data_IF_275916672058
#
_entry.id   IF_275916672058
#
_cell.length_a   1.000
_cell.length_b   1.000
_cell.length_c   1.000
_cell.angle_alpha   90.00
_cell.angle_beta   90.00
_cell.angle_gamma   90.00
#
_symmetry.space_group_name_H-M   'P 1'
#
loop_
_entity.id
_entity.type
_entity.pdbx_description
1 polymer ?
#
# COMPACT_ATOMS: atom_id res chain seq x y z
N UNK A 1 -8.42 30.72 32.07
CA UNK A 1 -6.96 31.09 31.65
C UNK A 1 -6.49 32.10 30.80
N UNK A 2 -5.46 33.08 30.64
CA UNK A 2 -5.01 33.47 29.82
C UNK A 2 -4.39 31.85 29.02
N UNK A 3 -4.92 32.71 27.39
CA UNK A 3 -3.93 31.98 26.28
C UNK A 3 -2.14 31.74 26.41
N UNK A 4 -1.89 31.06 26.20
CA UNK A 4 -0.56 30.41 25.89
C UNK A 4 -0.12 31.08 24.92
N UNK A 5 0.75 32.45 24.16
CA UNK A 5 0.85 32.92 22.92
C UNK A 5 1.94 31.51 22.63
N UNK A 6 2.04 32.06 21.08
CA UNK A 6 2.84 31.10 20.47
C UNK A 6 4.50 30.59 20.99
N UNK A 7 5.35 32.03 20.79
CA UNK A 7 6.33 32.01 21.31
C UNK A 7 6.90 31.56 22.66
N UNK A 8 5.62 31.92 23.83
CA UNK A 8 5.82 31.32 24.62
C UNK A 8 6.02 29.55 24.94
N UNK A 9 4.78 28.90 23.87
CA UNK A 9 5.10 27.96 24.18
C UNK A 9 5.79 26.77 23.06
N UNK A 10 6.88 27.82 22.10
CA UNK A 10 7.95 27.88 21.62
C UNK A 10 8.89 27.07 22.82
N UNK A 11 9.04 28.02 23.61
CA UNK A 11 10.48 28.85 24.78
C UNK A 11 10.13 27.31 25.81
N UNK A 12 8.78 27.17 26.21
CA UNK A 12 8.06 26.03 26.63
C UNK A 12 9.10 24.97 26.53
N UNK A 13 8.79 24.29 25.35
CA UNK A 13 9.19 23.15 24.47
C UNK A 13 10.88 23.33 24.36
N UNK A 14 11.47 24.05 24.08
CA UNK A 14 12.65 24.47 24.37
C UNK A 14 13.25 24.30 25.67
N UNK A 15 13.03 24.59 26.93
CA UNK A 15 13.26 24.46 27.97
C UNK A 15 12.95 23.15 28.20
N UNK A 16 11.94 22.42 28.15
CA UNK A 16 11.55 20.67 28.29
C UNK A 16 12.46 19.64 27.78
N UNK A 17 13.00 20.56 26.56
CA UNK A 17 14.05 19.59 26.15
C UNK A 17 15.62 19.24 26.30
N UNK A 18 15.80 20.57 26.92
CA UNK A 18 17.14 21.13 27.64
C UNK A 18 17.03 20.44 29.21
N UNK A 19 15.88 20.45 30.16
CA UNK A 19 15.67 20.02 31.11
C UNK A 19 15.41 18.50 31.48
N UNK A 20 14.84 18.21 30.27
CA UNK A 20 14.11 16.37 30.17
C UNK A 20 14.92 15.64 29.36
N UNK A 21 14.60 15.52 28.05
CA UNK A 21 15.87 15.01 27.28
C UNK A 21 17.18 15.34 27.32
N UNK A 22 17.58 16.19 28.12
CA UNK A 22 19.10 16.88 27.88
C UNK A 22 19.58 17.59 26.88
N UNK A 23 19.45 18.00 26.09
CA UNK A 23 19.51 19.01 24.86
C UNK A 23 20.53 19.86 25.12
N UNK A 24 21.78 20.21 23.99
CA UNK A 24 22.30 21.77 24.63
C UNK A 24 21.66 22.81 24.19
N UNK A 25 20.94 24.01 24.79
CA UNK A 25 20.22 25.45 24.29
C UNK A 25 20.79 25.56 23.01
N UNK A 26 22.23 25.37 22.94
CA UNK A 26 22.71 25.92 21.36
C UNK A 26 22.48 24.56 20.11
N UNK A 27 21.95 23.75 20.55
CA UNK A 27 21.84 22.71 19.59
C UNK A 27 20.51 22.50 18.94
N UNK A 28 19.41 22.82 19.84
CA UNK A 28 18.10 22.58 19.21
C UNK A 28 17.55 23.81 18.56
N UNK A 29 17.79 23.21 17.33
CA UNK A 29 17.12 24.14 15.97
C UNK A 29 15.19 23.35 15.64
N UNK A 30 14.62 24.76 16.47
CA UNK A 30 13.25 24.86 16.62
C UNK A 30 12.35 24.37 15.28
N UNK A 31 13.01 24.09 13.88
CA UNK A 31 12.78 23.89 12.98
C UNK A 31 12.56 22.40 12.32
N UNK A 32 14.05 21.79 12.90
CA UNK A 32 14.39 20.61 12.88
C UNK A 32 13.43 19.22 13.84
N UNK A 33 13.28 18.01 13.21
CA UNK A 33 12.64 17.15 13.92
C UNK A 33 13.27 16.52 14.68
N UNK A 34 12.15 16.91 16.37
CA UNK A 34 12.27 16.48 17.43
C UNK A 34 12.79 15.06 17.72
N UNK A 35 12.44 13.82 17.25
CA UNK A 35 12.96 12.55 17.02
C UNK A 35 14.49 12.54 17.21
N UNK A 36 15.02 13.76 16.36
CA UNK A 36 16.73 14.10 16.12
C UNK A 36 17.24 14.49 17.13
N UNK A 37 16.27 14.75 17.66
CA UNK A 37 16.50 15.49 18.93
C UNK A 37 17.04 14.72 20.54
N UNK A 38 16.25 13.48 19.69
CA UNK A 38 15.92 12.44 21.02
C UNK A 38 14.60 11.87 21.61
N UNK A 39 13.86 12.68 20.98
CA UNK A 39 12.41 12.75 21.84
C UNK A 39 11.65 11.21 21.37
N UNK A 40 11.83 10.08 22.04
CA UNK A 40 11.44 8.97 22.00
C UNK A 40 9.88 8.94 22.45
N UNK A 41 9.47 7.70 22.01
CA UNK A 41 8.00 7.73 22.21
C UNK A 41 7.27 7.06 23.71
N UNK A 42 8.35 7.14 24.80
CA UNK A 42 7.80 7.76 25.92
C UNK A 42 7.63 9.03 26.28
N UNK A 43 8.77 9.77 25.87
CA UNK A 43 8.77 11.35 26.31
C UNK A 43 7.85 12.18 25.70
N UNK A 44 7.40 11.49 24.75
CA UNK A 44 6.39 11.69 23.75
C UNK A 44 4.95 11.64 24.34
N UNK A 45 4.61 10.28 25.34
CA UNK A 45 3.83 10.67 26.37
C UNK A 45 3.67 11.45 27.53
N UNK A 46 4.63 11.38 27.89
CA UNK A 46 4.87 12.49 29.12
C UNK A 46 4.26 13.86 28.60
N UNK A 47 5.49 14.36 27.76
CA UNK A 47 4.99 15.36 27.30
C UNK A 47 3.40 15.69 26.77
N UNK A 48 3.00 14.95 26.30
CA UNK A 48 1.26 14.95 25.76
C UNK A 48 1.02 15.52 27.01
N UNK A 49 1.40 14.39 28.40
CA UNK A 49 0.22 15.03 29.36
C UNK A 49 0.66 16.48 29.96
N UNK A 50 2.02 16.77 30.19
CA UNK A 50 1.69 18.06 30.40
C UNK A 50 1.38 19.27 29.71
N UNK A 51 1.70 19.03 28.31
CA UNK A 51 0.98 19.67 27.33
C UNK A 51 -0.40 20.23 27.38
N UNK A 52 -1.02 18.98 28.13
CA UNK A 52 -2.43 19.08 28.26
C UNK A 52 -2.99 19.52 29.47
N UNK A 53 -2.11 20.01 30.36
CA UNK A 53 -2.92 20.15 31.61
C UNK A 53 -2.48 22.09 31.41
N UNK A 54 -0.68 22.20 30.59
CA UNK A 54 -0.50 23.70 30.27
C UNK A 54 -1.34 24.27 29.62
N UNK A 55 -2.10 23.74 28.64
CA UNK A 55 -3.14 24.12 27.41
C UNK A 55 -4.38 23.98 27.94
N UNK A 56 -4.97 23.28 29.02
CA UNK A 56 -6.29 23.24 29.55
C UNK A 56 -6.92 22.20 28.31
N UNK A 57 -6.51 21.40 28.05
CA UNK A 57 -7.07 20.62 26.68
C UNK A 57 -6.47 19.18 26.36
N UNK A 58 -7.17 18.26 25.64
CA UNK A 58 -6.02 17.26 25.43
C UNK A 58 -5.10 17.62 24.34
N UNK A 59 -4.07 17.09 24.63
CA UNK A 59 -2.89 16.83 23.72
C UNK A 59 -2.91 15.41 23.09
N UNK A 60 -2.32 15.18 22.09
CA UNK A 60 -2.21 13.59 21.73
C UNK A 60 -0.39 13.53 21.78
N UNK A 61 -0.01 12.28 21.96
CA UNK A 61 0.93 11.27 21.74
C UNK A 61 1.58 11.52 19.96
N UNK A 62 -0.34 11.38 19.78
CA UNK A 62 0.51 11.17 17.82
C UNK A 62 0.62 13.09 17.09
N UNK A 63 0.18 13.66 17.85
CA UNK A 63 0.14 14.90 17.32
C UNK A 63 1.81 15.47 17.11
N UNK A 64 2.43 14.87 17.81
CA UNK A 64 4.42 14.82 17.87
C UNK A 64 4.87 14.11 16.38
N UNK A 65 4.14 13.36 15.80
CA UNK A 65 4.08 12.40 14.52
C UNK A 65 3.96 13.36 13.69
N UNK A 66 3.04 14.14 13.70
CA UNK A 66 2.42 15.29 12.69
C UNK A 66 3.16 16.66 12.23
N UNK A 67 3.56 16.88 13.58
CA UNK A 67 4.12 18.41 13.69
C UNK A 67 5.28 17.88 14.50
N UNK A 68 6.00 17.37 13.71
CA UNK A 68 7.63 16.85 14.39
C UNK A 68 8.28 17.78 15.02
N UNK A 69 8.27 18.97 14.50
CA UNK A 69 9.26 20.13 15.07
C UNK A 69 8.69 21.47 16.10
N UNK A 70 9.54 21.59 17.06
CA UNK A 70 8.66 22.69 18.05
C UNK A 70 8.40 23.86 17.05
N UNK A 71 8.29 24.57 16.26
CA UNK A 71 7.85 25.41 15.22
C UNK A 71 6.69 25.23 14.84
N UNK A 72 6.58 23.93 14.56
CA UNK A 72 5.16 22.94 13.58
C UNK A 72 4.31 23.24 15.07
N UNK A 73 4.87 22.15 15.89
CA UNK A 73 3.82 22.07 17.57
C UNK A 73 3.03 23.02 17.75
N UNK A 74 4.20 24.19 18.42
CA UNK A 74 3.59 25.23 18.71
C UNK A 74 2.92 26.03 18.01
N UNK A 75 2.65 25.97 16.68
CA UNK A 75 2.18 26.52 15.90
C UNK A 75 0.35 26.32 15.92
N UNK A 76 0.26 24.77 15.52
CA UNK A 76 -0.88 24.03 15.56
C UNK A 76 -1.05 24.05 17.06
N UNK A 77 -0.75 24.37 18.18
CA UNK A 77 -1.13 23.75 19.35
C UNK A 77 -1.85 25.76 19.94
N UNK A 78 -1.25 26.71 19.65
CA UNK A 78 -2.03 27.54 19.77
C UNK A 78 -2.60 28.73 19.04
N UNK A 79 -2.65 27.50 17.91
CA UNK A 79 -3.86 28.32 16.45
C UNK A 79 -3.93 28.92 15.59
N UNK A 80 -1.96 29.49 15.32
CA UNK A 80 -1.86 30.44 14.77
C UNK A 80 -1.44 30.42 13.54
N UNK A 81 -2.15 29.94 12.45
CA UNK A 81 -2.31 30.31 11.53
C UNK A 81 -2.99 31.27 11.03
N UNK A 82 -2.45 32.32 10.88
CA UNK A 82 -2.73 33.85 9.97
C UNK A 82 -3.93 33.51 8.58
N UNK A 83 -4.74 34.52 8.60
CA UNK A 83 -5.81 34.38 7.00
C UNK A 83 -4.46 34.97 5.87
N UNK A 84 -3.74 34.14 5.43
CA UNK A 84 -3.56 33.87 4.16
C UNK A 84 -4.38 32.89 3.45
N UNK A 85 -5.61 32.89 3.41
CA UNK A 85 -6.60 32.56 2.50
C UNK A 85 -6.76 33.08 1.07
N UNK A 86 -5.48 32.10 0.49
CA UNK A 86 -5.56 32.85 -0.86
C UNK A 86 -6.59 31.62 -1.44
N UNK A 87 -7.98 32.33 -2.46
CA UNK A 87 -9.42 31.88 -2.51
C UNK A 87 -9.18 30.72 -3.31
N UNK A 88 -9.13 29.51 -2.70
CA UNK A 88 -9.06 28.68 -3.56
C UNK A 88 -10.34 27.97 -3.77
N UNK A 89 -10.86 28.04 -4.51
CA UNK A 89 -12.26 28.04 -5.40
C UNK A 89 -12.75 26.27 -5.78
N UNK A 90 -12.61 25.47 -3.98
CA UNK A 90 -12.53 24.06 -4.37
C UNK A 90 -14.10 23.89 -4.57
N UNK A 91 -13.71 22.99 -5.50
CA UNK A 91 -14.71 22.59 -6.48
C UNK A 91 -15.42 21.08 -5.10
N UNK A 92 -16.90 21.47 -4.60
CA UNK A 92 -17.83 20.83 -4.45
C UNK A 92 -17.87 19.61 -4.91
N UNK A 93 -16.99 18.31 -4.44
CA UNK A 93 -17.03 17.12 -5.10
C UNK A 93 -18.54 16.67 -4.68
N UNK A 94 -19.10 16.09 -5.96
CA UNK A 94 -20.62 15.54 -6.01
C UNK A 94 -20.60 14.01 -5.62
N UNK A 95 -21.47 13.34 -4.87
CA UNK A 95 -21.32 11.73 -5.04
C UNK A 95 -21.29 11.17 -6.58
N UNK A 96 -21.79 12.06 -7.25
CA UNK A 96 -21.72 11.48 -9.19
C UNK A 96 -20.59 12.14 -10.01
N UNK A 97 -19.30 12.46 -9.04
CA UNK A 97 -18.41 13.22 -10.20
C UNK A 97 -17.63 12.04 -10.86
N UNK A 98 -17.53 12.54 -12.04
CA UNK A 98 -16.57 11.47 -12.76
C UNK A 98 -15.36 11.43 -12.43
N UNK A 99 -14.93 9.80 -12.51
CA UNK A 99 -13.56 9.53 -12.12
C UNK A 99 -13.03 9.52 -12.94
N UNK A 100 -11.71 9.71 -13.52
CA UNK A 100 -10.81 9.96 -14.41
C UNK A 100 -9.93 8.75 -14.51
N UNK A 101 -9.54 7.90 -14.94
CA UNK A 101 -8.71 6.72 -15.03
C UNK A 101 -7.44 7.47 -15.74
N UNK A 102 -6.42 8.28 -15.54
CA UNK A 102 -5.33 8.83 -15.95
C UNK A 102 -3.95 8.10 -16.63
N UNK A 103 -3.64 6.35 -15.89
CA UNK A 103 -2.95 5.59 -16.48
C UNK A 103 -3.08 4.18 -16.16
N UNK A 104 -2.10 3.03 -16.77
CA UNK A 104 -2.68 2.00 -16.90
C UNK A 104 -1.32 0.80 -17.22
N UNK A 105 -0.95 0.27 -16.02
CA UNK A 105 0.09 -1.12 -16.16
C UNK A 105 -0.69 -2.14 -15.84
N UNK A 106 -0.12 -2.95 -16.67
CA UNK A 106 -0.66 -4.70 -16.33
C UNK A 106 0.41 -6.03 -17.06
N UNK A 107 -0.32 -7.39 -16.54
CA UNK A 107 0.20 -7.98 -17.15
C UNK A 107 -0.64 -9.40 -17.32
N UNK A 108 -0.37 -10.04 -18.44
CA UNK A 108 -2.05 -11.12 -18.72
C UNK A 108 -1.02 -12.20 -19.97
N UNK A 109 -1.40 -13.19 -19.73
CA UNK A 109 -0.73 -14.62 -20.30
C UNK A 109 -0.67 -14.25 -21.54
N UNK A 110 0.36 -14.29 -22.67
CA UNK A 110 0.76 -14.87 -23.92
C UNK A 110 1.63 -13.21 -24.29
N UNK A 111 2.71 -13.16 -23.34
CA UNK A 111 3.99 -11.76 -23.78
C UNK A 111 3.22 -10.60 -23.23
N UNK A 112 1.97 -10.77 -22.55
CA UNK A 112 1.28 -8.50 -22.66
C UNK A 112 2.12 -8.68 -21.74
N UNK A 113 2.49 -6.99 -21.87
CA UNK A 113 3.05 -6.08 -21.04
C UNK A 113 2.72 -4.90 -21.19
N UNK A 114 1.92 -3.94 -20.33
CA UNK A 114 1.15 -2.75 -20.87
C UNK A 114 -0.04 -3.27 -21.67
N UNK A 115 -0.47 -1.64 -21.84
CA UNK A 115 -1.96 -1.29 -22.50
C UNK A 115 -2.02 -1.79 -24.12
N UNK A 116 -0.98 -1.50 -24.45
CA UNK A 116 -0.46 -0.94 -25.94
C UNK A 116 -0.75 -2.95 -26.80
N UNK A 117 0.10 -3.66 -25.73
CA UNK A 117 0.34 -5.20 -26.59
C UNK A 117 -1.14 -5.99 -25.72
N UNK A 118 -1.53 -5.73 -25.07
CA UNK A 118 -3.22 -6.27 -24.35
C UNK A 118 -4.09 -5.89 -25.68
N UNK A 119 -4.42 -4.29 -26.33
CA UNK A 119 -4.71 -4.14 -27.40
C UNK A 119 -4.90 -4.89 -28.76
N UNK A 120 -3.05 -4.95 -28.77
CA UNK A 120 -2.85 -5.97 -30.20
C UNK A 120 -3.18 -7.31 -29.82
N UNK A 121 -3.12 -7.97 -28.73
CA UNK A 121 -3.96 -9.47 -28.69
C UNK A 121 -5.39 -9.11 -28.71
N UNK A 122 -5.90 -8.21 -28.44
CA UNK A 122 -7.60 -8.17 -28.52
C UNK A 122 -7.58 -7.55 -29.84
N UNK A 123 -7.03 -7.21 -30.69
CA UNK A 123 -7.02 -6.59 -32.05
C UNK A 123 -6.68 -7.87 -32.96
N UNK A 124 -6.01 -8.95 -32.80
CA UNK A 124 -5.64 -9.65 -33.62
C UNK A 124 -6.45 -11.00 -33.48
N UNK A 125 -7.54 -11.03 -31.90
CA UNK A 125 -8.37 -12.54 -31.64
C UNK A 125 -7.35 -13.52 -31.00
N UNK A 126 -6.54 -12.73 -30.28
CA UNK A 126 -5.25 -13.71 -29.90
C UNK A 126 -5.72 -14.03 -28.29
N UNK A 127 -5.30 -15.40 -28.17
CA UNK A 127 -5.45 -15.82 -26.65
C UNK A 127 -4.22 -16.48 -25.71
N UNK A 128 -4.15 -16.05 -24.44
CA UNK A 128 -3.05 -16.24 -23.75
C UNK A 128 -3.29 -17.89 -23.37
N UNK A 129 -4.55 -18.47 -23.75
CA UNK A 129 -4.64 -20.03 -23.68
C UNK A 129 -3.03 -21.14 -23.69
N UNK A 130 -2.99 -21.66 -23.28
CA UNK A 130 -1.67 -22.49 -23.49
C UNK A 130 -2.11 -23.88 -22.84
N UNK A 131 -1.03 -25.04 -23.38
CA UNK A 131 -1.24 -26.16 -22.17
C UNK A 131 -0.31 -25.68 -20.77
N UNK A 132 -0.54 -26.71 -19.65
CA UNK A 132 -0.05 -26.23 -18.43
C UNK A 132 1.30 -26.25 -18.44
N UNK A 133 2.63 -25.54 -18.11
CA UNK A 133 3.84 -25.48 -17.98
C UNK A 133 4.27 -27.02 -17.19
N UNK A 134 5.31 -27.54 -17.67
CA UNK A 134 5.95 -28.93 -17.43
C UNK A 134 6.36 -28.64 -15.76
N UNK A 135 5.96 -29.01 -14.97
CA UNK A 135 6.46 -29.60 -13.64
C UNK A 135 5.31 -28.51 -12.62
N UNK A 136 4.12 -27.92 -13.90
CA UNK A 136 3.50 -26.95 -12.51
C UNK A 136 2.66 -27.79 -11.78
N UNK A 137 2.68 -29.55 -11.99
CA UNK A 137 1.92 -30.13 -10.83
C UNK A 137 2.75 -31.13 -9.81
N UNK A 138 4.01 -30.98 -10.63
CA UNK A 138 5.15 -31.66 -9.81
C UNK A 138 5.12 -31.80 -8.11
N UNK A 139 4.87 -30.73 -7.57
CA UNK A 139 4.79 -30.97 -6.10
C UNK A 139 3.66 -31.15 -5.54
N UNK A 140 2.64 -32.00 -6.09
CA UNK A 140 1.61 -32.74 -5.76
C UNK A 140 1.60 -34.00 -6.38
N UNK A 141 2.09 -34.35 -7.36
CA UNK A 141 2.67 -35.52 -7.10
C UNK A 141 3.49 -36.83 -6.55
N UNK A 142 2.92 -37.26 -5.57
CA UNK A 142 3.25 -38.03 -4.56
C UNK A 142 4.03 -39.66 -5.34
N UNK A 143 3.59 -39.95 -6.78
CA UNK A 143 3.77 -41.41 -7.52
C UNK A 143 2.43 -41.80 -7.01
N UNK A 144 1.52 -41.94 -6.00
CA UNK A 144 0.02 -42.51 -5.81
C UNK A 144 -0.76 -42.42 -7.40
N UNK A 145 -1.38 -44.42 -7.25
CA UNK A 145 -2.23 -44.23 -8.65
C UNK A 145 -3.07 -43.22 -7.80
N UNK A 146 -3.78 -43.03 -6.77
CA UNK A 146 -4.88 -42.19 -6.65
C UNK A 146 -4.49 -40.29 -7.19
N UNK A 147 -3.40 -40.20 -6.79
CA UNK A 147 -3.04 -38.55 -7.16
C UNK A 147 -2.79 -38.59 -8.91
N UNK A 148 -1.95 -39.91 -9.41
CA UNK A 148 -2.15 -39.69 -10.52
C UNK A 148 -3.14 -40.00 -12.06
N UNK A 149 -4.11 -40.51 -10.54
CA UNK A 149 -5.60 -40.56 -11.45
C UNK A 149 -6.86 -38.89 -11.40
N UNK A 150 -5.95 -38.11 -10.43
CA UNK A 150 -6.87 -36.72 -10.55
C UNK A 150 -5.98 -36.03 -11.24
N UNK A 151 -4.51 -36.19 -11.62
CA UNK A 151 -3.79 -35.51 -12.68
C UNK A 151 -4.46 -35.87 -13.91
N UNK A 152 -4.60 -37.34 -14.45
CA UNK A 152 -5.07 -37.21 -15.77
C UNK A 152 -6.40 -36.65 -15.82
N UNK A 153 -7.42 -36.46 -14.88
CA UNK A 153 -8.46 -35.82 -14.96
C UNK A 153 -8.56 -34.48 -15.13
N UNK A 154 -7.36 -33.90 -14.51
CA UNK A 154 -7.57 -32.37 -14.50
C UNK A 154 -7.19 -31.32 -15.96
N UNK A 155 -7.83 -30.44 -16.29
CA UNK A 155 -7.99 -29.98 -17.42
C UNK A 155 -5.82 -29.46 -17.40
N UNK A 156 -5.70 -29.41 -18.88
CA UNK A 156 -4.29 -29.70 -19.02
C UNK A 156 -4.16 -27.98 -20.02
N UNK A 157 -5.40 -27.31 -19.99
CA UNK A 157 -5.27 -26.02 -20.67
C UNK A 157 -5.26 -24.73 -19.61
N UNK A 158 -4.90 -23.80 -19.52
CA UNK A 158 -4.33 -22.87 -18.49
C UNK A 158 -3.98 -21.59 -18.95
N UNK A 159 -4.16 -20.55 -18.59
CA UNK A 159 -3.13 -19.23 -19.12
C UNK A 159 -2.54 -18.55 -18.00
N UNK A 160 -1.17 -18.31 -18.43
CA UNK A 160 -0.41 -18.14 -17.51
C UNK A 160 1.05 -17.31 -17.78
N UNK A 161 1.17 -16.02 -16.88
CA UNK A 161 2.05 -15.44 -17.35
C UNK A 161 3.33 -16.14 -17.54
N UNK A 162 4.43 -15.73 -18.32
CA UNK A 162 5.74 -16.10 -18.94
C UNK A 162 6.68 -16.07 -17.90
N UNK A 163 6.92 -15.15 -17.21
CA UNK A 163 7.38 -15.06 -16.14
C UNK A 163 6.80 -14.57 -14.71
N UNK A 164 6.85 -15.78 -13.73
CA UNK A 164 6.30 -15.22 -12.29
C UNK A 164 7.24 -14.99 -10.95
N UNK A 165 8.74 -15.08 -11.27
CA UNK A 165 10.04 -15.44 -11.03
C UNK A 165 10.38 -13.81 -10.84
N UNK A 166 10.83 -13.68 -12.01
CA UNK A 166 11.13 -11.94 -12.11
C UNK A 166 11.07 -11.26 -11.27
N UNK A 167 11.57 -10.16 -10.61
CA UNK A 167 11.55 -9.12 -10.56
C UNK A 167 12.66 -7.91 -9.87
N UNK A 168 12.61 -6.62 -10.57
CA UNK A 168 13.86 -5.55 -9.87
C UNK A 168 13.47 -5.24 -9.02
N UNK A 169 14.51 -6.57 -7.48
CA UNK A 169 14.38 -5.74 -6.40
C UNK A 169 15.72 -4.92 -5.90
N UNK A 170 16.44 -4.38 -7.17
CA UNK A 170 17.14 -3.59 -6.84
C UNK A 170 16.77 -2.20 -6.66
N UNK A 171 15.91 -1.94 -7.80
CA UNK A 171 15.02 -0.86 -8.07
C UNK A 171 13.94 -0.11 -7.09
N UNK A 172 13.38 -1.38 -6.20
CA UNK A 172 12.32 -1.10 -5.56
C UNK A 172 12.66 -1.35 -3.75
N UNK A 173 14.28 -1.12 -3.77
CA UNK A 173 15.19 -1.09 -2.55
C UNK A 173 14.94 -2.12 -1.59
N UNK A 174 14.25 -3.47 -2.10
CA UNK A 174 14.06 -4.92 -1.87
C UNK A 174 15.46 -5.63 -1.68
N UNK A 175 15.49 -6.19 -0.49
CA UNK A 175 16.80 -7.24 -0.31
C UNK A 175 16.58 -8.63 -0.99
N UNK A 176 17.23 -9.26 -1.90
CA UNK A 176 17.01 -10.48 -2.44
C UNK A 176 16.66 -11.65 -1.92
N UNK A 177 16.91 -11.70 -0.50
CA UNK A 177 16.32 -12.42 0.68
C UNK A 177 14.95 -12.26 1.29
N UNK A 178 14.03 -10.82 1.14
CA UNK A 178 13.16 -10.68 1.15
C UNK A 178 12.04 -10.71 -0.17
N UNK A 179 12.58 -10.81 -1.26
CA UNK A 179 11.95 -10.65 -2.23
C UNK A 179 11.93 -11.84 -3.09
N UNK A 180 12.55 -13.35 -2.91
CA UNK A 180 12.42 -14.89 -2.54
C UNK A 180 11.13 -15.14 -1.58
N UNK A 181 10.90 -14.50 -1.02
CA UNK A 181 9.94 -14.64 -0.02
C UNK A 181 9.04 -13.93 -0.06
N UNK A 182 8.80 -12.92 -1.20
CA UNK A 182 7.46 -12.38 -1.48
C UNK A 182 6.52 -13.02 -2.48
N UNK A 183 5.44 -13.14 -1.99
CA UNK A 183 3.97 -13.41 -3.18
C UNK A 183 4.53 -12.96 -4.62
N UNK A 184 4.71 -13.76 -5.62
CA UNK A 184 4.75 -13.06 -6.55
C UNK A 184 3.49 -12.08 -7.09
N UNK A 185 2.43 -12.03 -6.50
CA UNK A 185 1.67 -11.13 -6.36
C UNK A 185 1.67 -9.36 -5.63
N UNK A 186 2.75 -9.61 -4.35
CA UNK A 186 3.36 -8.53 -4.58
C UNK A 186 4.56 -7.86 -5.22
N UNK A 187 5.24 -8.75 -5.66
CA UNK A 187 6.30 -8.15 -7.30
C UNK A 187 5.90 -7.75 -8.24
N UNK A 188 4.78 -8.38 -9.10
CA UNK A 188 4.01 -7.56 -9.90
C UNK A 188 3.27 -6.48 -9.64
N UNK A 189 2.51 -6.68 -8.15
CA UNK A 189 1.55 -4.89 -8.20
C UNK A 189 2.86 -3.66 -8.27
N UNK A 190 3.81 -4.18 -7.61
CA UNK A 190 5.01 -2.52 -7.44
C UNK A 190 5.19 -2.61 -8.95
N UNK A 191 5.89 -3.39 -9.58
CA UNK A 191 5.73 -2.86 -11.15
C UNK A 191 4.80 -2.28 -12.12
N UNK A 192 3.66 -2.67 -11.95
CA UNK A 192 2.29 -2.54 -12.35
C UNK A 192 1.95 -1.17 -12.37
N UNK A 193 2.17 -0.72 -10.80
CA UNK A 193 1.54 0.69 -10.20
C UNK A 193 3.22 1.38 -10.18
N UNK A 194 3.97 0.77 -10.70
CA UNK A 194 5.32 2.35 -11.47
C UNK A 194 4.43 2.45 -12.55
N UNK A 195 4.17 1.54 -13.59
CA UNK A 195 4.03 1.82 -14.98
C UNK A 195 2.86 2.33 -14.85
N UNK A 196 1.92 2.17 -14.10
CA UNK A 196 0.40 3.04 -14.30
C UNK A 196 0.71 4.26 -14.40
N UNK A 197 1.82 5.01 -13.47
CA UNK A 197 2.46 6.18 -13.17
C UNK A 197 2.86 6.90 -13.89
N UNK A 198 4.41 6.02 -14.89
CA UNK A 198 4.64 6.50 -16.06
C UNK A 198 4.07 6.39 -17.21
N UNK A 199 2.70 5.62 -17.14
CA UNK A 199 1.74 5.78 -18.34
C UNK A 199 0.89 7.04 -18.16
N UNK A 200 0.68 7.67 -16.45
CA UNK A 200 -0.05 8.78 -16.45
C UNK A 200 1.07 9.87 -16.71
N UNK A 201 2.36 10.37 -16.66
CA UNK A 201 3.42 10.91 -17.06
C UNK A 201 3.67 11.68 -15.40
N UNK A 202 3.05 10.31 -14.66
CA UNK A 202 3.16 10.85 -13.00
C UNK A 202 4.41 10.63 -12.50
N UNK A 203 5.69 11.54 -11.44
CA UNK A 203 6.73 10.85 -10.93
C UNK A 203 6.03 10.51 -9.74
N UNK A 204 6.41 9.13 -9.32
CA UNK A 204 5.78 8.41 -8.09
C UNK A 204 6.83 9.52 -7.00
N UNK A 205 7.98 10.20 -6.95
CA UNK A 205 8.50 11.33 -5.84
C UNK A 205 7.57 12.40 -6.08
N UNK A 206 6.82 12.43 -6.99
CA UNK A 206 5.64 13.79 -6.65
C UNK A 206 4.25 13.54 -5.83
N UNK A 207 4.38 12.46 -5.96
CA UNK A 207 2.81 11.14 -4.90
C UNK A 207 3.41 10.70 -3.28
N UNK A 208 4.80 10.85 -2.96
CA UNK A 208 5.35 10.98 -1.55
C UNK A 208 4.69 11.73 -0.78
N UNK A 209 4.61 11.33 0.27
CA UNK A 209 3.48 11.76 1.20
C UNK A 209 2.28 11.84 1.31
N UNK A 210 1.65 12.20 0.27
CA UNK A 210 0.54 12.32 -0.70
C UNK A 210 -0.95 11.78 -0.04
N UNK A 211 -2.03 12.38 -0.12
CA UNK A 211 -2.85 11.62 0.31
C UNK A 211 -3.31 10.78 -1.05
N UNK A 212 -2.38 9.85 -1.26
CA UNK A 212 -2.65 8.62 -2.64
C UNK A 212 -3.60 7.60 -1.67
N UNK A 213 -4.16 6.73 -2.63
CA UNK A 213 -4.31 5.34 -1.85
C UNK A 213 -4.50 4.43 -2.58
N UNK A 214 -4.24 3.12 -1.97
CA UNK A 214 -4.05 1.68 -2.56
C UNK A 214 -5.68 0.81 -2.56
N UNK A 215 -5.93 0.51 -3.28
CA UNK A 215 -6.99 -0.30 -3.19
C UNK A 215 -7.39 -1.58 -4.37
N UNK A 216 -7.01 -2.77 -3.72
CA UNK A 216 -6.32 -3.82 -4.56
C UNK A 216 -7.44 -5.23 -4.40
N UNK A 217 -7.78 -5.95 -4.97
CA UNK A 217 -8.90 -7.24 -5.48
C UNK A 217 -7.68 -8.18 -5.40
N UNK A 218 -7.93 -9.20 -4.62
CA UNK A 218 -7.34 -10.02 -4.46
C UNK A 218 -7.86 -11.17 -3.97
N UNK A 219 -6.95 -12.61 -4.26
CA UNK A 219 -7.62 -13.90 -3.75
C UNK A 219 -5.91 -15.03 -3.80
N UNK A 220 -5.90 -15.54 -2.87
CA UNK A 220 -4.36 -16.19 -3.08
C UNK A 220 -3.99 -17.29 -1.89
N UNK A 221 -3.43 -18.30 -2.10
CA UNK A 221 -2.94 -19.55 -0.76
C UNK A 221 -1.13 -19.29 -1.29
N UNK A 222 -0.50 -18.44 -1.59
CA UNK A 222 1.08 -18.31 -1.60
C UNK A 222 1.59 -18.62 0.01
N UNK A 223 0.58 -17.47 1.08
CA UNK A 223 0.91 -17.49 2.50
C UNK A 223 0.92 -19.29 3.11
N UNK A 224 0.17 -19.69 2.46
CA UNK A 224 -0.67 -20.65 2.88
C UNK A 224 0.63 -21.92 2.58
N UNK A 225 1.07 -22.26 1.44
CA UNK A 225 1.91 -23.12 0.85
C UNK A 225 3.33 -22.90 1.02
N UNK A 226 3.95 -21.27 1.36
CA UNK A 226 5.13 -21.08 1.73
C UNK A 226 5.22 -21.01 3.76
N UNK A 227 3.54 -21.73 4.18
CA UNK A 227 4.19 -22.34 5.54
C UNK A 227 3.91 -23.43 5.68
N UNK A 228 3.74 -24.46 5.07
CA UNK A 228 3.82 -25.63 4.88
C UNK A 228 4.93 -26.63 5.34
N UNK A 229 6.04 -26.24 5.03
CA UNK A 229 7.56 -26.57 5.29
C UNK A 229 7.95 -25.33 6.37
N UNK A 230 7.93 -25.71 8.01
CA UNK A 230 8.19 -25.22 8.64
C UNK A 230 9.92 -24.35 8.69
N UNK A 231 10.55 -25.98 7.98
CA UNK A 231 12.08 -25.50 7.44
C UNK A 231 12.41 -24.04 7.13
N UNK A 232 11.31 -23.89 6.14
CA UNK A 232 11.51 -22.46 5.29
C UNK A 232 11.15 -21.16 5.49
N UNK A 233 10.47 -21.20 6.60
CA UNK A 233 10.15 -19.99 7.44
C UNK A 233 10.95 -19.21 7.86
N UNK A 234 11.10 -17.73 7.88
CA UNK A 234 12.30 -16.63 8.46
C UNK A 234 11.25 -15.48 8.81
N UNK A 235 12.20 -14.74 9.38
CA UNK A 235 11.46 -13.74 8.90
C UNK A 235 10.29 -12.73 8.41
N UNK A 236 11.08 -12.78 6.89
CA UNK A 236 10.30 -12.16 5.40
C UNK A 236 8.98 -12.88 5.14
N UNK A 237 8.83 -14.72 5.34
CA UNK A 237 7.99 -14.93 5.44
C UNK A 237 6.58 -14.83 5.87
N UNK A 238 6.49 -14.19 6.77
CA UNK A 238 5.00 -13.37 7.19
C UNK A 238 4.79 -11.90 6.59
N UNK A 239 5.56 -11.61 6.10
CA UNK A 239 5.55 -9.90 5.49
C UNK A 239 5.07 -10.54 3.43
N UNK A 240 6.20 -11.64 3.36
CA UNK A 240 5.67 -12.02 1.89
C UNK A 240 4.91 -12.58 1.90
N UNK A 241 3.89 -13.49 2.97
CA UNK A 241 2.92 -14.46 2.05
C UNK A 241 1.63 -13.39 2.79
N UNK A 242 1.45 -12.43 3.22
CA UNK A 242 0.46 -11.82 3.69
C UNK A 242 -0.73 -11.19 2.80
N UNK A 243 -2.06 -11.45 2.66
CA UNK A 243 -2.60 -10.45 1.51
C UNK A 243 -2.65 -9.03 1.96
N UNK A 244 -2.74 -8.86 3.29
CA UNK A 244 -2.77 -7.00 3.55
C UNK A 244 -1.32 -6.30 2.69
N UNK A 245 -0.15 -7.06 2.72
CA UNK A 245 0.77 -6.37 2.62
C UNK A 245 0.76 -6.33 1.24
N UNK A 246 -0.20 -6.78 0.05
CA UNK A 246 -0.17 -6.80 -1.01
C UNK A 246 -0.54 -5.19 -1.31
N UNK A 247 -1.38 -4.43 -1.21
CA UNK A 247 -1.69 -2.93 -0.83
C UNK A 247 -1.00 -2.30 -0.05
N UNK A 248 -0.55 -2.73 0.79
CA UNK A 248 0.52 -1.73 2.03
C UNK A 248 1.91 -1.61 1.34
N UNK A 249 2.40 -2.85 0.52
CA UNK A 249 3.95 -2.69 -0.03
C UNK A 249 4.09 -1.43 -0.52
N UNK A 250 2.57 -1.76 -1.77
CA UNK A 250 2.92 -0.55 -2.81
C UNK A 250 2.86 1.20 -1.91
N UNK A 251 2.12 0.89 -1.26
CA UNK A 251 1.63 2.18 -0.15
C UNK A 251 3.14 2.24 0.58
N UNK A 252 3.98 1.69 1.03
CA UNK A 252 5.41 1.34 1.68
C UNK A 252 6.41 2.53 1.01
N UNK A 253 6.61 1.35 -0.03
CA UNK A 253 7.83 1.43 -1.32
C UNK A 253 7.36 2.95 -1.94
N UNK A 254 6.11 3.30 -1.96
CA UNK A 254 5.95 4.67 -2.97
C UNK A 254 5.88 5.68 -1.60
N UNK A 255 5.82 5.87 -0.51
CA UNK A 255 5.63 6.67 0.72
C UNK A 255 4.12 7.28 0.20
N UNK A 256 3.27 6.61 0.30
CA UNK A 256 1.72 6.94 0.24
C UNK A 256 1.02 6.82 1.78
N UNK A 257 0.03 8.27 1.83
CA UNK A 257 -0.34 8.45 3.41
C UNK A 257 -1.97 8.59 3.11
N UNK A 258 -2.71 8.04 1.93
CA UNK A 258 -4.22 7.49 1.72
C UNK A 258 -4.31 6.08 2.36
N UNK A 259 -5.32 5.56 2.46
CA UNK A 259 -6.16 4.48 3.03
C UNK A 259 -4.61 3.78 2.16
N UNK A 260 -4.79 2.69 2.39
CA UNK A 260 -4.36 1.17 1.89
C UNK A 260 -5.01 -0.18 1.99
N UNK A 261 -6.13 -0.50 1.46
CA UNK A 261 -6.83 -1.71 1.32
C UNK A 261 -6.92 -2.71 0.47
N UNK A 262 -6.67 -4.17 1.04
CA UNK A 262 -6.81 -5.24 0.18
C UNK A 262 -8.26 -5.63 0.43
N UNK A 263 -8.67 -6.37 -1.02
CA UNK A 263 -9.92 -6.82 -0.74
C UNK A 263 -10.44 -8.17 -1.53
N UNK A 264 -11.11 -8.92 -0.71
CA UNK A 264 -11.68 -10.44 -1.53
C UNK A 264 -13.05 -10.62 -1.27
N UNK A 265 -13.60 -10.88 -2.90
CA UNK A 265 -15.18 -11.00 -3.33
C UNK A 265 -15.07 -12.01 -4.08
N UNK A 266 -14.16 -12.82 -4.59
CA UNK A 266 -13.46 -13.94 -4.91
C UNK A 266 -13.27 -13.08 -6.67
N UNK A 267 -14.29 -13.20 -7.68
CA UNK A 267 -13.82 -13.36 -9.15
C UNK A 267 -14.80 -11.61 -9.16
N UNK A 268 -15.21 -11.04 -7.93
CA UNK A 268 -15.45 -9.73 -7.83
C UNK A 268 -14.66 -8.42 -7.42
N UNK A 269 -13.68 -9.13 -6.43
CA UNK A 269 -12.50 -8.44 -5.95
C UNK A 269 -12.31 -7.18 -6.21
N UNK A 270 -11.64 -7.44 -7.81
CA UNK A 270 -11.45 -6.09 -8.85
C UNK A 270 -11.73 -5.07 -8.98
N UNK A 271 -13.36 -5.41 -9.20
CA UNK A 271 -13.96 -4.20 -9.92
C UNK A 271 -15.08 -3.56 -8.14
N UNK A 272 -14.70 -4.14 -6.78
CA UNK A 272 -14.89 -3.88 -5.61
C UNK A 272 -14.34 -3.02 -5.00
N UNK A 273 -12.40 -3.58 -5.74
CA UNK A 273 -11.54 -2.64 -4.79
C UNK A 273 -11.88 -1.21 -6.09
N UNK A 274 -11.91 -1.19 -7.29
CA UNK A 274 -12.05 0.16 -7.97
C UNK A 274 -13.51 0.91 -7.39
N UNK A 275 -14.43 0.30 -6.92
CA UNK A 275 -15.65 0.66 -6.14
C UNK A 275 -15.38 1.56 -5.20
N UNK A 276 -14.31 1.36 -4.22
CA UNK A 276 -13.99 1.32 -3.00
C UNK A 276 -12.93 3.05 -3.20
N UNK A 277 -12.01 2.59 -4.08
CA UNK A 277 -11.10 3.90 -4.85
C UNK A 277 -12.26 4.50 -5.35
N UNK A 278 -13.38 4.63 -6.16
CA UNK A 278 -14.16 5.82 -6.43
C UNK A 278 -14.91 6.25 -5.37
N UNK A 279 -15.51 5.72 -4.40
CA UNK A 279 -16.18 6.23 -3.16
C UNK A 279 -14.83 6.94 -2.57
N UNK A 280 -13.84 6.44 -2.29
CA UNK A 280 -12.88 7.29 -1.55
C UNK A 280 -12.90 8.53 -2.21
N UNK A 281 -12.44 8.85 -3.98
CA UNK A 281 -12.24 9.89 -4.56
C UNK A 281 -13.51 10.53 -4.56
N UNK A 282 -14.83 9.99 -4.30
CA UNK A 282 -16.00 10.77 -4.26
C UNK A 282 -16.73 11.45 -2.72
N UNK A 283 -16.22 10.90 -1.79
CA UNK A 283 -16.04 11.30 -0.61
C UNK A 283 -15.14 12.56 0.07
N UNK A 284 -14.15 12.31 -0.85
CA UNK A 284 -12.86 12.94 -0.60
C UNK A 284 -12.03 13.02 0.98
N UNK A 285 -12.08 11.66 1.11
CA UNK A 285 -11.82 11.42 2.26
C UNK A 285 -11.49 12.27 3.73
N UNK A 286 -12.88 12.95 3.99
CA UNK A 286 -12.64 13.90 4.59
C UNK A 286 -12.10 13.99 6.29
N UNK A 287 -11.32 12.94 6.44
CA UNK A 287 -10.47 12.72 7.56
C UNK A 287 -8.95 13.61 8.01
N UNK A 288 -8.65 14.27 7.27
CA UNK A 288 -7.05 15.03 7.53
C UNK A 288 -7.21 16.26 6.33
N UNK A 289 -8.35 17.01 6.81
CA UNK A 289 -8.47 18.65 5.60
C UNK A 289 -7.31 19.42 6.12
N UNK A 290 -5.90 19.33 5.66
CA UNK A 290 -4.41 20.14 5.97
C UNK A 290 -3.32 19.98 5.21
N UNK A 291 -3.70 18.63 3.92
CA UNK A 291 -2.41 18.99 3.31
C UNK A 291 -3.12 19.00 1.48
N UNK A 292 -2.00 19.81 1.04
CA UNK A 292 -2.05 19.53 -0.44
C UNK A 292 -1.64 18.37 -1.15
N UNK A 293 -2.24 17.56 -1.90
CA UNK A 293 -2.25 16.33 -2.11
C UNK A 293 -3.26 16.21 -3.41
N UNK A 294 -2.55 15.14 -4.71
CA UNK A 294 -3.18 15.06 -6.11
C UNK A 294 -3.82 13.89 -4.93
N UNK A 295 -5.00 13.39 -5.55
CA UNK A 295 -6.25 12.30 -4.79
C UNK A 295 -5.90 11.16 -5.73
N UNK A 296 -4.58 10.75 -6.27
CA UNK A 296 -4.41 9.46 -7.33
C UNK A 296 -5.37 8.20 -6.09
N UNK A 297 -5.55 7.29 -6.94
CA UNK A 297 -5.85 5.82 -6.35
C UNK A 297 -5.50 4.65 -7.10
N UNK A 298 -4.08 4.25 -6.89
CA UNK A 298 -3.76 3.15 -7.60
C UNK A 298 -5.24 1.56 -7.41
N UNK A 299 -5.75 1.33 -8.42
CA UNK A 299 -6.69 0.32 -8.21
C UNK A 299 -6.92 -0.31 -9.30
N UNK A 300 -7.14 -1.78 -8.48
CA UNK A 300 -6.75 -3.01 -10.01
C UNK A 300 -7.44 -4.20 -9.52
N UNK A 301 -6.76 -5.27 -9.81
CA UNK A 301 -6.59 -6.85 -10.15
C UNK A 301 -7.39 -7.63 -10.61
N UNK A 302 -6.39 -8.66 -10.59
CA UNK A 302 -7.45 -10.19 -10.89
C UNK A 302 -6.20 -11.49 -11.58
N UNK A 303 -5.05 -11.38 -10.23
CA UNK A 303 -4.16 -12.31 -10.45
C UNK A 303 -4.49 -13.63 -10.42
N UNK A 304 -5.11 -14.48 -10.64
CA UNK A 304 -5.57 -15.73 -9.33
C UNK A 304 -5.06 -16.63 -9.56
N UNK A 305 -3.65 -16.68 -8.84
CA UNK A 305 -2.51 -18.48 -8.52
C UNK A 305 -3.68 -19.19 -7.90
N UNK A 306 -4.79 -19.74 -8.57
CA UNK A 306 -5.20 -20.70 -8.37
C UNK A 306 -5.01 -21.95 -8.49
N UNK A 307 -4.65 -23.02 -7.29
CA UNK A 307 -3.99 -24.19 -7.66
C UNK A 307 -4.80 -25.34 -7.77
N UNK A 308 -6.09 -25.06 -8.52
CA UNK A 308 -7.02 -26.29 -8.36
C UNK A 308 -7.74 -26.86 -9.49
N UNK A 309 -8.26 -27.20 -9.68
CA UNK A 309 -9.20 -27.78 -11.32
C UNK A 309 -10.29 -26.93 -11.88
N UNK A 310 -10.36 -27.18 -12.87
CA UNK A 310 -11.64 -26.38 -13.13
C UNK A 310 -12.58 -27.74 -13.73
N UNK A 311 -13.79 -27.51 -13.95
CA UNK A 311 -14.55 -27.89 -13.76
C UNK A 311 -14.91 -28.58 -15.05
N UNK A 312 -15.35 -29.93 -15.24
CA UNK A 312 -15.85 -30.05 -16.51
C UNK A 312 -17.48 -31.03 -16.19
N UNK A 313 -18.08 -30.13 -16.18
CA UNK A 313 -19.69 -30.92 -16.33
C UNK A 313 -20.04 -32.17 -15.51
N UNK A 314 -19.76 -32.50 -14.61
CA UNK A 314 -20.84 -33.67 -13.41
C UNK A 314 -20.89 -33.34 -12.19
N UNK A 315 -21.57 -33.45 -11.67
CA UNK A 315 -21.69 -32.53 -9.97
C UNK A 315 -21.12 -32.96 -9.11
N UNK A 316 -19.60 -33.23 -8.67
CA UNK A 316 -18.80 -33.62 -7.09
C UNK A 316 -17.61 -32.66 -6.94
N UNK A 317 -18.06 -31.66 -6.02
CA UNK A 317 -16.63 -31.10 -5.70
C UNK A 317 -16.21 -31.41 -4.67
N UNK A 318 -14.86 -31.33 -4.60
CA UNK A 318 -14.06 -31.63 -3.84
C UNK A 318 -12.50 -30.74 -3.30
N UNK A 319 -13.03 -29.78 -2.78
CA UNK A 319 -11.35 -28.59 -2.70
C UNK A 319 -10.55 -29.29 -1.78
N UNK A 320 -9.27 -29.40 -2.03
CA UNK A 320 -8.03 -29.62 -1.62
C UNK A 320 -6.82 -28.67 -2.21
#
# INVERSE_FOLDING_TARGET
>A
MPRLGEAALRQWLVDYLVTNVGCSPDEIDVDRSMHDLGVGSADAVVLSGELSELLGRSVSPVEFWQYPSIRALAAFLTGARSEVAGEVTGRRVTSDEPVAVVGVGCRFPGGVVGAESLWGLLIGGGSGVTEVPVGRWSAFDDGSPEVAAVLAGTTRWGAFLDDVAGFDAEFFEISPREAVKMDPQQRLLLEVSHEALEHAGIRVDSLRHSQTGVSWGVSGEYGYLASADLSQVDAWSGTGGALSIIANRVSYVFDFRGPSVTVDTACSSSLVAVHLACQSLRSGIRMWRWRRGQSVVVAGGDTQFRCGSGDVADGSVSCL
#
